data_IF_134268444519
#
_entry.id   IF_134268444519
#
_cell.length_a   1.000
_cell.length_b   1.000
_cell.length_c   1.000
_cell.angle_alpha   90.00
_cell.angle_beta   90.00
_cell.angle_gamma   90.00
#
_symmetry.space_group_name_H-M   'P 1'
#
loop_
_entity.id
_entity.type
_entity.pdbx_description
1 polymer ?
#
# COMPACT_ATOMS: atom_id res chain seq x y z
N UNK A 1 -2.55 12.65 2.01
CA UNK A 1 -2.06 11.71 2.70
C UNK A 1 -0.44 12.20 2.33
N UNK A 2 0.15 11.28 3.45
CA UNK A 2 1.74 11.14 3.31
C UNK A 2 1.49 9.65 2.57
N UNK A 3 2.47 9.71 1.45
CA UNK A 3 2.32 8.72 0.68
C UNK A 3 2.60 7.06 1.55
N UNK A 4 2.41 5.89 1.34
CA UNK A 4 2.98 4.66 1.30
C UNK A 4 4.12 4.57 1.22
N UNK A 5 5.10 4.14 2.14
CA UNK A 5 5.97 3.44 2.01
C UNK A 5 6.32 2.42 1.24
N UNK A 6 6.96 2.54 0.75
CA UNK A 6 7.33 1.39 -0.51
C UNK A 6 8.71 1.52 -0.93
N UNK A 7 9.53 0.51 -1.26
CA UNK A 7 10.64 0.11 -1.75
C UNK A 7 10.63 0.89 -3.34
N UNK A 8 12.17 1.55 -3.19
CA UNK A 8 12.02 2.44 -4.29
C UNK A 8 11.57 2.31 -5.46
N UNK A 9 11.68 1.04 -6.28
CA UNK A 9 11.42 1.16 -7.57
C UNK A 9 10.01 0.69 -7.83
N UNK A 10 9.83 -0.18 -6.34
CA UNK A 10 7.28 0.21 -6.45
C UNK A 10 7.34 1.15 -6.55
N UNK A 11 8.01 2.70 -5.89
CA UNK A 11 7.18 3.98 -5.64
C UNK A 11 7.37 4.52 -7.09
N UNK A 12 8.66 4.13 -7.64
CA UNK A 12 8.64 5.03 -9.17
C UNK A 12 7.64 4.11 -9.83
N UNK A 13 7.16 3.04 -9.73
CA UNK A 13 5.90 2.38 -10.45
C UNK A 13 4.59 2.86 -10.31
N UNK A 14 4.49 2.87 -9.01
CA UNK A 14 2.83 2.57 -8.04
C UNK A 14 2.46 4.11 -7.63
N UNK A 15 3.39 5.15 -6.96
CA UNK A 15 3.32 6.50 -6.68
C UNK A 15 2.19 7.07 -6.86
N UNK A 16 2.63 7.58 -8.11
CA UNK A 16 0.91 8.10 -8.91
C UNK A 16 0.05 7.54 -9.16
N UNK A 17 -0.21 6.57 -8.86
CA UNK A 17 -0.87 5.80 -8.78
C UNK A 17 -2.31 5.85 -7.22
N UNK A 18 -1.35 5.91 -6.20
CA UNK A 18 -2.22 6.40 -4.99
C UNK A 18 -2.86 7.29 -4.91
N UNK A 19 -2.46 8.63 -5.80
CA UNK A 19 -2.89 9.40 -5.63
C UNK A 19 -4.41 9.68 -6.67
N UNK A 20 -4.46 8.31 -7.07
CA UNK A 20 -5.96 8.43 -7.86
C UNK A 20 -7.06 8.44 -7.12
N UNK A 21 -8.39 9.29 -7.76
CA UNK A 21 -9.59 8.87 -6.50
C UNK A 21 -9.82 7.65 -5.91
N UNK A 22 -9.94 6.51 -6.40
CA UNK A 22 -10.49 5.32 -5.96
C UNK A 22 -9.35 5.02 -5.01
N UNK A 23 -8.19 5.09 -4.91
CA UNK A 23 -7.03 5.14 -3.62
C UNK A 23 -6.98 5.61 -2.89
N UNK A 24 -7.72 6.99 -2.53
CA UNK A 24 -7.93 8.04 -1.86
C UNK A 24 -9.29 7.03 -1.15
N UNK A 25 -10.55 7.03 -1.67
CA UNK A 25 -11.20 6.63 -1.26
C UNK A 25 -10.99 5.15 -0.48
N UNK A 26 -10.07 3.78 -0.96
CA UNK A 26 -10.08 3.11 -0.36
C UNK A 26 -9.26 3.07 0.78
N UNK A 27 -8.12 4.05 0.74
CA UNK A 27 -7.57 4.86 2.18
C UNK A 27 -8.59 5.23 3.45
N UNK A 28 -9.78 5.72 2.56
CA UNK A 28 -10.63 6.71 3.51
C UNK A 28 -11.34 5.28 4.12
N UNK A 29 -11.93 4.46 3.58
CA UNK A 29 -12.50 3.45 3.68
C UNK A 29 -11.96 2.45 4.69
N UNK A 30 -10.66 2.17 4.69
CA UNK A 30 -9.80 1.46 5.47
C UNK A 30 -9.35 1.65 6.65
N UNK A 31 -9.52 2.85 6.92
CA UNK A 31 -9.53 3.41 8.15
C UNK A 31 -10.70 4.12 9.09
N UNK A 32 -11.95 4.09 8.34
CA UNK A 32 -12.87 4.03 8.87
C UNK A 32 -13.04 2.46 9.78
N UNK A 33 -12.94 1.81 8.43
CA UNK A 33 -13.31 0.02 9.16
C UNK A 33 -12.10 0.43 10.70
N UNK A 34 -10.82 0.63 10.68
CA UNK A 34 -10.32 0.45 11.66
C UNK A 34 -10.77 0.89 13.05
N UNK A 35 -11.31 2.79 12.46
CA UNK A 35 -12.35 3.30 13.49
C UNK A 35 -13.03 2.88 14.45
N UNK A 36 -13.64 1.96 13.50
CA UNK A 36 -15.15 1.23 13.85
C UNK A 36 -14.93 -0.26 14.89
N UNK A 37 -13.34 -0.11 15.31
CA UNK A 37 -13.12 -0.93 16.05
C UNK A 37 -12.75 -2.68 15.08
N UNK A 38 -12.41 -2.49 13.65
CA UNK A 38 -11.76 -4.15 13.04
C UNK A 38 -10.73 -4.45 13.17
N UNK A 39 -11.04 -5.18 13.59
CA UNK A 39 -9.32 -6.14 13.20
C UNK A 39 -9.01 -6.21 11.98
N UNK A 40 -7.90 -5.29 11.60
CA UNK A 40 -7.41 -5.23 9.73
C UNK A 40 -6.39 -6.16 9.99
N UNK A 41 -6.06 -7.12 9.11
CA UNK A 41 -4.50 -8.21 8.73
C UNK A 41 -4.30 -7.36 7.34
N UNK A 42 -3.07 -7.80 6.89
CA UNK A 42 -1.93 -7.81 7.93
C UNK A 42 -1.66 -6.40 8.78
N UNK A 43 -0.81 -6.52 9.87
CA UNK A 43 -0.41 -4.97 10.33
C UNK A 43 -0.58 -3.81 9.63
N UNK A 44 -0.71 -2.36 10.01
CA UNK A 44 -0.26 -1.84 8.66
C UNK A 44 0.90 -1.67 7.99
N UNK A 45 1.90 -1.69 8.53
CA UNK A 45 3.29 -1.56 8.13
C UNK A 45 3.81 -2.62 7.66
N UNK A 46 3.18 -3.92 7.63
CA UNK A 46 3.48 -4.95 6.80
C UNK A 46 2.56 -5.05 5.41
N UNK A 47 1.24 -4.07 5.22
CA UNK A 47 0.52 -4.44 4.00
C UNK A 47 1.28 -4.67 2.51
N UNK A 48 2.22 -3.81 2.37
CA UNK A 48 3.28 -3.79 1.15
C UNK A 48 4.61 -4.90 1.29
N UNK A 49 4.84 -5.66 2.54
CA UNK A 49 6.03 -6.48 2.88
C UNK A 49 6.55 -7.21 1.49
N UNK A 50 5.57 -7.85 0.73
CA UNK A 50 5.81 -8.65 -0.70
C UNK A 50 6.40 -7.39 -1.30
N UNK A 51 6.37 -6.48 -1.57
CA UNK A 51 7.32 -5.52 -2.60
C UNK A 51 7.99 -4.49 -1.83
N UNK A 52 8.82 -4.65 -0.80
CA UNK A 52 9.59 -4.54 0.04
C UNK A 52 10.88 -5.58 0.13
N UNK A 53 10.36 -7.19 0.21
CA UNK A 53 11.16 -7.98 -0.45
C UNK A 53 11.50 -7.97 -1.81
N UNK A 54 10.83 -7.45 -2.68
CA UNK A 54 11.39 -8.01 -4.05
C UNK A 54 11.05 -6.69 -4.65
N UNK A 55 12.42 -6.14 -5.03
CA UNK A 55 12.15 -4.77 -6.08
C UNK A 55 11.48 -5.43 -7.47
N UNK A 56 11.22 -4.28 -7.77
CA UNK A 56 10.19 -4.35 -9.39
C UNK A 56 10.85 -5.18 -10.11
N UNK A 57 12.02 -5.00 -10.43
CA UNK A 57 13.51 -5.47 -11.78
C UNK A 57 13.56 -6.99 -10.97
N UNK A 58 13.48 -7.06 -9.98
CA UNK A 58 14.21 -8.66 -9.25
C UNK A 58 12.73 -9.59 -9.48
N UNK A 59 11.60 -9.16 -9.90
CA UNK A 59 9.89 -10.05 -9.94
C UNK A 59 10.01 -10.90 -10.88
N UNK A 60 10.16 -12.24 -11.04
CA UNK A 60 10.54 -13.18 -11.68
C UNK A 60 9.31 -14.09 -12.08
N UNK A 61 8.44 -14.21 -11.07
CA UNK A 61 6.83 -14.59 -10.88
C UNK A 61 6.09 -14.26 -10.10
N UNK A 62 4.88 -14.00 -10.65
CA UNK A 62 3.81 -13.59 -9.55
C UNK A 62 2.47 -14.94 -9.58
#
# INVERSE_FOLDING_TARGET
MPEPRLEASWKAQLGDYFQRPEMLALAAFLRAEKAAGKVIYPPGAEIFSALDHTPFERVRVV
#
